data_IF_348165918414
#
_entry.id   IF_348165918414
#
_cell.length_a   1.000
_cell.length_b   1.000
_cell.length_c   1.000
_cell.angle_alpha   90.00
_cell.angle_beta   90.00
_cell.angle_gamma   90.00
#
_symmetry.space_group_name_H-M   'P 1'
#
loop_
_entity.id
_entity.type
_entity.pdbx_description
1 polymer ?
#
# COMPACT_ATOMS: atom_id res chain seq x y z
N UNK A 1 -7.67 39.43 26.19
CA UNK A 1 -6.63 39.78 24.82
C UNK A 1 -6.58 37.87 24.09
N UNK A 2 -6.71 38.16 22.76
CA UNK A 2 -7.09 36.52 21.83
C UNK A 2 -6.03 35.77 22.10
N UNK A 3 -6.59 34.03 21.93
CA UNK A 3 -7.00 33.56 20.96
C UNK A 3 -7.80 32.28 21.32
N UNK A 4 -8.54 31.89 20.27
CA UNK A 4 -8.12 30.46 20.19
C UNK A 4 -7.80 29.90 18.75
N UNK A 5 -6.94 29.51 18.31
CA UNK A 5 -6.26 28.75 16.82
C UNK A 5 -7.93 28.25 16.51
N UNK A 6 -8.52 28.83 15.27
CA UNK A 6 -9.33 27.59 14.60
C UNK A 6 -8.11 26.59 13.35
N UNK A 7 -8.74 25.61 14.05
CA UNK A 7 -8.42 24.55 13.30
C UNK A 7 -9.30 24.34 12.07
N UNK A 8 -9.05 24.53 11.00
CA UNK A 8 -9.52 24.21 9.91
C UNK A 8 -9.23 22.57 9.34
N UNK A 9 -10.38 21.86 10.00
CA UNK A 9 -10.31 20.38 9.70
C UNK A 9 -11.03 20.19 8.18
N UNK A 10 -10.15 19.52 7.40
CA UNK A 10 -11.33 19.04 5.99
C UNK A 10 -12.17 18.52 6.40
N UNK A 11 -13.41 18.49 5.52
CA UNK A 11 -14.63 17.68 5.28
C UNK A 11 -14.14 16.42 5.62
N UNK A 12 -13.18 15.61 5.03
CA UNK A 12 -12.84 14.17 4.70
C UNK A 12 -12.37 13.47 6.89
N UNK A 13 -11.69 14.75 7.55
CA UNK A 13 -10.83 14.34 8.87
C UNK A 13 -12.20 14.74 9.67
N UNK A 14 -13.32 15.27 9.42
CA UNK A 14 -14.35 15.48 10.16
C UNK A 14 -15.44 14.71 10.13
N UNK A 15 -15.34 13.87 8.78
CA UNK A 15 -16.21 12.86 8.55
C UNK A 15 -15.56 11.35 9.12
N UNK A 16 -14.50 11.36 9.11
CA UNK A 16 -13.54 10.34 9.80
C UNK A 16 -13.41 10.20 11.34
N UNK A 17 -13.48 11.69 11.97
CA UNK A 17 -13.49 11.56 13.61
C UNK A 17 -15.26 11.51 14.04
N UNK A 18 -15.70 11.85 12.71
CA UNK A 18 -17.64 12.14 13.50
C UNK A 18 -17.77 10.73 13.53
N UNK A 19 -17.16 9.83 12.69
CA UNK A 19 -17.76 8.03 12.35
C UNK A 19 -17.04 7.32 13.28
N UNK A 20 -15.22 7.45 14.36
CA UNK A 20 -14.48 6.88 14.87
C UNK A 20 -15.35 6.72 16.01
N UNK A 21 -16.38 7.99 16.82
CA UNK A 21 -17.13 8.53 17.61
C UNK A 21 -18.03 7.55 18.21
N UNK A 22 -18.98 7.41 16.95
CA UNK A 22 -20.87 6.98 17.05
C UNK A 22 -21.02 5.42 16.70
N UNK A 23 -20.57 4.33 16.51
CA UNK A 23 -20.79 3.49 16.68
C UNK A 23 -20.10 1.82 16.58
N UNK A 24 -20.46 1.17 17.73
CA UNK A 24 -19.77 -0.20 18.03
C UNK A 24 -21.01 -1.89 17.18
N UNK A 25 -20.48 -1.23 16.16
CA UNK A 25 -20.83 -2.03 15.18
C UNK A 25 -20.38 -1.92 13.88
N UNK A 26 -18.79 -2.46 13.66
CA UNK A 26 -18.18 -1.87 12.43
C UNK A 26 -18.73 -2.33 11.20
N UNK A 27 -19.45 -1.43 10.39
CA UNK A 27 -19.42 -1.52 8.83
C UNK A 27 -17.70 -0.97 8.48
N UNK A 28 -17.11 -1.88 8.49
CA UNK A 28 -15.84 -1.05 8.39
C UNK A 28 -15.36 -0.65 6.63
N UNK A 29 -14.79 0.19 6.67
CA UNK A 29 -14.82 1.48 5.69
C UNK A 29 -14.10 0.54 4.82
N UNK A 30 -14.61 0.34 3.24
CA UNK A 30 -14.45 -0.28 2.35
C UNK A 30 -13.61 0.69 1.33
N UNK A 31 -12.66 1.41 2.01
CA UNK A 31 -11.82 1.66 1.44
C UNK A 31 -10.93 0.95 -0.05
N UNK A 32 -10.77 1.80 -1.10
CA UNK A 32 -10.47 1.13 -2.41
C UNK A 32 -9.24 2.19 -3.37
N UNK A 33 -8.82 3.31 -2.49
CA UNK A 33 -8.48 3.78 -3.28
C UNK A 33 -8.92 4.77 -4.63
N UNK A 34 -9.21 4.28 -5.48
CA UNK A 34 -10.12 4.75 -6.81
C UNK A 34 -11.18 5.58 -6.31
N UNK A 35 -12.44 4.95 -5.35
CA UNK A 35 -13.19 6.02 -5.26
C UNK A 35 -13.51 6.89 -4.56
N UNK A 36 -12.27 6.80 -3.32
CA UNK A 36 -11.60 8.22 -2.87
C UNK A 36 -11.37 9.33 -3.47
N UNK A 37 -10.77 9.20 -4.92
CA UNK A 37 -10.14 9.65 -5.66
C UNK A 37 -8.61 9.84 -6.09
N UNK A 38 -8.20 8.15 -5.27
CA UNK A 38 -6.91 8.13 -5.56
C UNK A 38 -6.35 7.84 -7.25
N UNK A 39 -5.22 7.93 -7.64
CA UNK A 39 -5.10 7.10 -9.34
C UNK A 39 -3.72 6.23 -8.71
N UNK A 40 -4.44 5.02 -9.09
CA UNK A 40 -3.62 3.49 -8.35
C UNK A 40 -2.72 3.15 -9.71
N UNK A 41 -1.95 2.62 -9.47
CA UNK A 41 -1.24 1.85 -10.28
C UNK A 41 -0.27 0.62 -10.28
N UNK A 42 -0.60 -0.77 -10.49
CA UNK A 42 0.07 -1.61 -10.65
C UNK A 42 0.43 -2.28 -11.85
N UNK A 43 1.81 -2.61 -11.42
CA UNK A 43 2.71 -3.05 -12.29
C UNK A 43 3.62 -4.41 -11.95
N UNK A 44 3.93 -4.98 -13.80
CA UNK A 44 5.35 -6.12 -12.75
C UNK A 44 6.45 -6.32 -14.08
N UNK A 45 7.36 -6.66 -13.57
CA UNK A 45 8.79 -7.02 -14.70
C UNK A 45 8.41 -8.52 -15.33
N UNK A 46 8.60 -8.17 -16.62
CA UNK A 46 8.60 -9.80 -16.64
C UNK A 46 9.99 -9.59 -17.38
N UNK A 47 10.43 -10.94 -16.91
CA UNK A 47 11.92 -11.19 -17.68
C UNK A 47 11.94 -12.61 -18.31
N UNK A 48 12.92 -13.49 -19.27
CA UNK A 48 13.22 -14.46 -20.07
C UNK A 48 13.12 -15.71 -19.16
N UNK A 49 13.22 -15.50 -18.06
CA UNK A 49 12.96 -16.71 -16.79
C UNK A 49 11.34 -16.69 -16.27
N UNK A 50 10.37 -15.14 -16.77
CA UNK A 50 9.55 -15.94 -15.98
C UNK A 50 8.03 -16.17 -17.02
N UNK A 51 7.20 -17.16 -16.40
CA UNK A 51 5.75 -17.31 -17.29
C UNK A 51 4.50 -16.15 -17.28
N UNK A 52 4.29 -16.03 -18.18
CA UNK A 52 3.41 -14.29 -17.98
C UNK A 52 1.97 -14.87 -17.03
N UNK A 53 1.41 -16.26 -17.72
CA UNK A 53 -0.01 -16.43 -16.84
C UNK A 53 0.28 -16.26 -15.35
N UNK A 54 1.53 -16.99 -15.08
CA UNK A 54 1.67 -17.45 -13.60
C UNK A 54 1.54 -16.05 -12.87
N UNK A 55 2.02 -15.24 -13.29
CA UNK A 55 2.73 -13.60 -12.93
C UNK A 55 1.17 -13.35 -12.75
N UNK A 56 0.26 -13.26 -14.16
CA UNK A 56 -1.18 -12.61 -13.90
C UNK A 56 -1.93 -13.37 -12.92
N UNK A 57 -1.53 -14.36 -12.85
CA UNK A 57 -2.53 -15.38 -11.89
C UNK A 57 -2.06 -14.69 -9.92
N UNK A 58 -0.73 -14.50 -10.01
CA UNK A 58 -0.10 -13.89 -9.16
C UNK A 58 -0.53 -12.71 -8.47
N UNK A 59 -1.01 -11.63 -9.96
CA UNK A 59 -1.40 -10.17 -9.26
C UNK A 59 -3.05 -10.40 -9.14
N UNK A 60 -3.82 -11.07 -9.94
CA UNK A 60 -5.01 -10.86 -9.96
C UNK A 60 -5.77 -11.81 -8.20
N UNK A 61 -4.74 -12.49 -7.31
CA UNK A 61 -5.23 -12.38 -6.11
C UNK A 61 -5.15 -12.08 -5.07
N UNK A 62 -4.68 -10.76 -5.23
CA UNK A 62 -4.43 -9.34 -4.58
C UNK A 62 -5.16 -8.26 -5.32
N UNK A 63 -4.97 -8.61 -6.81
CA UNK A 63 -6.14 -6.71 -7.83
C UNK A 63 -6.89 -7.77 -8.60
N UNK A 64 -7.74 -8.18 -8.38
CA UNK A 64 -8.86 -8.79 -9.04
C UNK A 64 -8.93 -8.25 -10.46
N UNK A 65 -9.46 -7.03 -10.37
CA UNK A 65 -9.36 -6.03 -11.71
C UNK A 65 -8.22 -5.29 -12.46
N UNK A 66 -7.12 -6.23 -11.98
CA UNK A 66 -6.36 -6.00 -12.99
C UNK A 66 -6.43 -6.24 -14.28
N UNK A 67 -6.02 -5.95 -15.02
CA UNK A 67 -6.06 -6.08 -16.87
C UNK A 67 -5.11 -5.37 -17.39
N UNK A 68 -4.32 -6.25 -17.71
CA UNK A 68 -3.01 -6.55 -18.97
C UNK A 68 -3.50 -6.81 -20.41
N UNK A 69 -2.55 -6.11 -21.43
CA UNK A 69 -2.38 -7.59 -22.56
C UNK A 69 -0.99 -8.15 -21.83
N UNK A 70 -0.87 -9.55 -21.78
CA UNK A 70 0.40 -10.56 -21.99
C UNK A 70 0.95 -10.56 -23.03
N UNK A 71 2.60 -10.21 -23.01
CA UNK A 71 3.43 -10.89 -23.73
C UNK A 71 3.56 -12.67 -24.28
N UNK A 72 3.79 -12.85 -25.17
CA UNK A 72 4.45 -14.22 -25.63
C UNK A 72 4.96 -14.76 -24.31
N UNK A 73 5.15 -16.08 -24.02
CA UNK A 73 6.07 -17.02 -23.29
C UNK A 73 7.05 -17.04 -23.84
N UNK A 74 8.66 -16.80 -23.18
CA UNK A 74 9.67 -16.86 -23.36
C UNK A 74 9.78 -18.23 -23.28
N UNK A 75 10.68 -18.43 -24.60
CA UNK A 75 11.54 -19.94 -25.10
C UNK A 75 12.76 -19.43 -24.82
N UNK A 76 13.73 -20.29 -23.76
CA UNK A 76 15.08 -20.07 -23.86
C UNK A 76 16.04 -20.83 -25.04
N UNK A 77 16.98 -19.74 -25.26
CA UNK A 77 17.25 -18.36 -24.65
C UNK A 77 16.11 -17.23 -25.07
N UNK A 78 15.85 -16.93 -23.81
CA UNK A 78 15.19 -15.49 -23.83
C UNK A 78 15.50 -14.49 -23.56
N UNK A 79 15.49 -12.88 -24.31
CA UNK A 79 15.93 -11.69 -23.62
C UNK A 79 14.80 -10.76 -22.77
N UNK A 80 13.56 -11.19 -23.36
CA UNK A 80 12.56 -10.85 -22.72
C UNK A 80 12.58 -9.62 -21.19
N UNK A 81 11.95 -8.62 -21.68
CA UNK A 81 12.28 -7.81 -20.55
C UNK A 81 11.00 -6.72 -20.72
N UNK A 82 9.79 -7.28 -20.85
CA UNK A 82 8.73 -6.39 -20.70
C UNK A 82 7.75 -5.94 -19.02
N UNK A 83 7.51 -5.17 -18.94
CA UNK A 83 6.43 -4.64 -18.14
C UNK A 83 4.85 -4.66 -18.60
N UNK A 84 3.89 -5.72 -17.67
CA UNK A 84 2.77 -5.47 -17.19
C UNK A 84 2.13 -4.50 -16.41
N UNK A 85 0.48 -3.45 -16.84
CA UNK A 85 0.64 -2.61 -16.01
C UNK A 85 -0.91 -2.18 -16.15
N UNK A 86 -1.60 -1.89 -15.23
CA UNK A 86 -2.88 -1.51 -15.24
C UNK A 86 -2.96 -0.25 -14.11
N UNK A 87 -3.83 0.20 -14.65
CA UNK A 87 -4.28 1.91 -14.03
C UNK A 87 -5.99 1.84 -13.16
N UNK A 88 -5.72 2.93 -12.44
CA UNK A 88 -7.49 2.70 -11.45
C UNK A 88 -7.80 1.18 -11.29
N UNK A 89 -6.63 0.53 -10.59
CA UNK A 89 -7.10 -0.44 -9.86
C UNK A 89 -7.22 -0.95 -8.23
N UNK A 90 -8.38 -1.34 -8.11
CA UNK A 90 -9.30 -0.89 -6.72
C UNK A 90 -8.13 -1.85 -5.76
N UNK A 91 -8.26 -0.89 -4.35
CA UNK A 91 -7.32 -1.59 -3.35
C UNK A 91 -8.21 -2.56 -2.40
N UNK A 92 -8.88 -3.00 -2.63
CA UNK A 92 -9.96 -3.28 -1.20
C UNK A 92 -9.71 -4.91 -1.00
N UNK A 93 -9.32 -5.61 -1.83
CA UNK A 93 -8.92 -6.98 -1.47
C UNK A 93 -7.56 -7.30 -1.29
N UNK A 94 -6.60 -6.38 -1.82
CA UNK A 94 -5.15 -6.28 -1.41
C UNK A 94 -5.47 -5.89 0.13
N UNK A 95 -6.12 -4.84 0.98
CA UNK A 95 -6.26 -3.92 2.01
C UNK A 95 -6.89 -5.16 3.43
N UNK A 96 -7.60 -5.75 2.38
CA UNK A 96 -8.96 -7.30 3.31
C UNK A 96 -7.41 -7.98 3.44
N UNK A 97 -6.29 -8.58 2.44
CA UNK A 97 -5.42 -9.15 2.71
C UNK A 97 -4.35 -8.78 3.61
N UNK A 98 -4.29 -7.64 3.97
CA UNK A 98 -3.24 -6.87 5.41
C UNK A 98 -3.95 -7.65 6.22
N UNK A 99 -5.15 -6.84 6.53
CA UNK A 99 -5.99 -7.05 7.45
C UNK A 99 -6.09 -8.70 8.12
N UNK A 100 -6.14 -9.52 6.71
CA UNK A 100 -6.47 -11.11 7.35
C UNK A 100 -4.62 -11.39 8.48
N UNK A 101 -4.14 -10.85 7.65
CA UNK A 101 -2.33 -11.25 7.72
C UNK A 101 -2.23 -10.51 8.95
N UNK A 102 -2.96 -9.40 9.55
CA UNK A 102 -2.17 -8.88 10.72
C UNK A 102 -1.28 -7.73 10.98
N UNK A 103 -0.70 -7.20 9.35
CA UNK A 103 0.41 -6.99 9.20
C UNK A 103 0.29 -5.08 9.03
N UNK A 104 -0.43 -4.72 9.76
CA UNK A 104 -1.03 -3.44 9.08
C UNK A 104 -0.45 -2.39 9.72
N UNK A 105 0.61 -2.49 10.60
CA UNK A 105 1.37 -1.26 10.73
C UNK A 105 2.83 -1.48 10.07
N UNK A 106 3.16 -2.72 9.91
CA UNK A 106 4.41 -3.17 8.84
C UNK A 106 3.86 -2.58 7.43
N UNK A 107 2.55 -2.64 6.95
CA UNK A 107 2.51 -2.13 6.19
C UNK A 107 2.54 -0.66 5.86
N UNK A 108 1.79 0.28 6.96
CA UNK A 108 1.95 1.69 6.94
C UNK A 108 3.26 1.86 6.68
N UNK A 109 4.40 1.70 7.43
CA UNK A 109 5.61 1.63 7.60
C UNK A 109 6.24 1.61 5.90
N UNK A 110 5.83 0.65 4.84
CA UNK A 110 6.42 0.31 3.60
C UNK A 110 5.66 1.39 2.95
N UNK A 111 4.30 1.38 3.01
CA UNK A 111 3.44 1.82 1.96
C UNK A 111 3.40 3.79 2.14
N UNK A 112 4.31 4.00 3.30
CA UNK A 112 4.75 5.23 3.41
C UNK A 112 6.21 5.86 3.39
N UNK A 113 6.94 4.92 3.55
CA UNK A 113 8.43 4.97 3.33
C UNK A 113 8.84 6.14 2.00
N UNK A 114 8.21 6.13 0.66
CA UNK A 114 8.59 6.81 -0.17
C UNK A 114 7.00 7.85 -0.72
N UNK A 115 6.74 8.47 0.51
CA UNK A 115 5.25 8.96 0.14
C UNK A 115 6.32 10.61 0.06
N UNK A 116 5.41 11.29 -1.07
CA UNK A 116 5.73 12.96 -0.96
C UNK A 116 4.74 13.96 -1.54
N UNK A 117 4.58 14.59 -1.93
CA UNK A 117 3.54 15.40 -2.24
C UNK A 117 2.70 15.30 -3.60
N UNK A 118 3.27 14.37 -4.33
CA UNK A 118 2.26 13.75 -5.30
C UNK A 118 1.84 12.59 -5.38
N UNK A 119 2.59 11.50 -4.35
CA UNK A 119 1.81 9.81 -4.05
C UNK A 119 3.25 8.80 -3.61
N UNK A 120 2.77 8.23 -3.79
CA UNK A 120 3.69 6.69 -2.91
C UNK A 120 4.31 5.69 -3.78
N UNK A 121 5.35 5.12 -3.80
CA UNK A 121 5.20 3.86 -4.65
C UNK A 121 5.88 2.93 -3.22
N UNK A 122 5.42 1.50 -3.55
CA UNK A 122 5.99 0.23 -2.86
C UNK A 122 5.87 -0.73 -3.80
N UNK A 123 6.60 -1.48 -3.08
CA UNK A 123 6.56 -3.05 -3.79
C UNK A 123 6.39 -4.37 -2.88
N UNK A 124 5.62 -5.57 -3.24
CA UNK A 124 5.21 -6.38 -2.70
C UNK A 124 6.01 -7.57 -3.57
N UNK A 125 6.35 -8.86 -2.42
CA UNK A 125 6.76 -9.55 -3.23
C UNK A 125 5.37 -10.91 -3.96
N UNK A 126 6.17 -10.95 -5.29
CA UNK A 126 5.55 -12.12 -6.68
C UNK A 126 4.88 -13.54 -5.39
N UNK A 127 6.23 -14.19 -5.20
CA UNK A 127 5.98 -15.42 -4.18
C UNK A 127 4.75 -15.21 -3.29
N UNK A 128 4.76 -14.51 -2.38
CA UNK A 128 3.79 -14.31 -1.03
C UNK A 128 2.51 -13.87 -2.28
N UNK A 129 2.37 -13.39 -3.18
CA UNK A 129 0.91 -12.88 -4.06
C UNK A 129 0.66 -14.55 -4.81
N UNK A 130 1.70 -14.83 -4.89
CA UNK A 130 0.83 -16.51 -6.04
C UNK A 130 0.26 -17.07 -4.87
N UNK A 131 0.80 -17.11 -3.12
CA UNK A 131 -0.01 -17.61 -2.50
C UNK A 131 -1.58 -16.91 -1.69
N UNK A 132 -1.81 -15.95 -2.70
CA UNK A 132 -2.82 -14.42 -2.06
C UNK A 132 -1.93 -13.95 -0.77
N UNK A 133 -0.94 -14.13 -0.73
CA UNK A 133 -0.61 -13.28 0.81
C UNK A 133 0.19 -11.62 0.32
N UNK A 134 0.59 -10.85 1.39
CA UNK A 134 1.35 -10.19 1.38
C UNK A 134 2.57 -10.15 2.14
N UNK A 135 3.20 -9.39 1.13
CA UNK A 135 5.06 -9.79 1.62
C UNK A 135 5.34 -8.38 1.03
N UNK A 136 6.07 -7.45 1.88
CA UNK A 136 7.33 -6.30 2.07
C UNK A 136 8.67 -7.27 1.38
N UNK A 137 9.37 -6.84 0.22
CA UNK A 137 10.59 -7.25 -0.10
C UNK A 137 11.44 -6.29 1.12
N UNK A 138 12.59 -6.69 1.49
CA UNK A 138 13.44 -5.74 2.45
C UNK A 138 13.76 -4.76 1.49
N UNK A 139 14.00 -3.10 1.83
CA UNK A 139 14.46 -2.28 1.19
C UNK A 139 15.26 -2.39 0.08
N UNK A 140 16.29 -2.19 -0.89
CA UNK A 140 17.21 -2.43 -1.54
C UNK A 140 17.49 -3.81 -2.31
N UNK A 141 16.96 -4.80 -1.70
CA UNK A 141 16.99 -6.28 -2.22
C UNK A 141 15.73 -6.88 -3.05
N UNK A 142 16.17 -6.87 -4.27
CA UNK A 142 15.20 -7.73 -5.22
C UNK A 142 15.07 -9.54 -4.65
N UNK A 143 13.66 -9.47 -4.36
CA UNK A 143 13.40 -11.01 -4.33
C UNK A 143 13.50 -12.15 -5.25
N UNK A 144 13.97 -12.86 -4.50
CA UNK A 144 13.97 -14.33 -5.96
C UNK A 144 12.20 -13.79 -6.73
N UNK A 145 12.24 -14.35 -8.06
CA UNK A 145 11.01 -14.27 -8.51
C UNK A 145 10.31 -12.61 -8.83
N UNK A 146 10.85 -11.93 -8.25
CA UNK A 146 10.82 -10.47 -8.08
C UNK A 146 9.42 -9.64 -7.80
N UNK A 147 9.05 -8.43 -7.90
CA UNK A 147 7.97 -7.80 -7.46
C UNK A 147 6.74 -7.30 -7.75
N UNK A 148 5.83 -7.20 -7.49
CA UNK A 148 4.56 -6.37 -7.92
C UNK A 148 4.56 -4.54 -7.33
N UNK A 149 4.67 -3.84 -8.09
CA UNK A 149 4.96 -2.39 -8.01
C UNK A 149 3.74 -1.77 -7.82
N UNK A 150 3.39 -1.18 -6.61
CA UNK A 150 2.19 -0.34 -6.84
C UNK A 150 2.55 1.25 -6.44
N UNK A 151 2.00 2.10 -7.25
CA UNK A 151 1.86 3.75 -7.52
C UNK A 151 0.38 3.90 -6.71
N UNK A 152 0.74 4.80 -5.91
CA UNK A 152 -0.29 5.74 -6.10
C UNK A 152 -0.18 6.90 -5.78
N UNK A 153 -1.16 7.85 -6.68
CA UNK A 153 -1.09 9.33 -6.17
C UNK A 153 -2.09 9.87 -6.06
N UNK A 154 -2.35 11.02 -4.94
CA UNK A 154 -3.56 11.60 -4.97
C UNK A 154 -3.33 12.80 -4.12
N UNK A 155 -4.42 13.48 -3.65
CA UNK A 155 -4.68 14.35 -2.44
C UNK A 155 -4.90 13.45 -1.12
N UNK A 156 -4.36 14.21 -0.46
CA UNK A 156 -4.45 13.84 1.25
C UNK A 156 -4.30 12.13 1.14
N UNK A 157 -3.20 11.60 0.58
CA UNK A 157 -2.95 10.32 0.29
C UNK A 157 -2.24 9.23 1.71
N UNK A 158 -1.64 10.57 2.42
CA UNK A 158 -1.27 10.27 3.80
C UNK A 158 -2.42 10.01 5.18
N UNK A 159 -3.66 10.81 4.82
CA UNK A 159 -4.54 10.70 5.52
C UNK A 159 -5.18 9.29 5.32
N UNK A 160 -5.08 8.94 3.77
CA UNK A 160 -6.19 8.09 3.67
C UNK A 160 -4.92 6.48 4.10
N UNK A 161 -3.88 6.27 3.93
CA UNK A 161 -2.99 5.40 4.21
C UNK A 161 -3.15 4.71 5.83
N UNK A 162 -3.37 6.01 6.20
CA UNK A 162 -3.21 6.38 8.15
C UNK A 162 -4.35 5.34 8.05
N UNK A 163 -5.85 6.03 7.59
CA UNK A 163 -7.16 5.51 7.58
C UNK A 163 -7.13 4.09 7.07
N UNK A 164 -6.66 3.50 5.88
CA UNK A 164 -6.44 2.11 5.02
C UNK A 164 -5.49 0.97 6.10
N UNK A 165 -4.86 1.28 6.95
CA UNK A 165 -3.85 0.58 7.74
C UNK A 165 -4.42 0.61 9.36
N UNK A 166 -5.43 1.51 9.71
CA UNK A 166 -6.22 1.27 11.23
C UNK A 166 -6.49 0.29 11.37
N UNK A 167 -6.33 -0.27 12.97
CA UNK A 167 -6.74 -0.96 13.93
C UNK A 167 -6.76 -0.54 15.28
N UNK A 168 -8.02 -1.60 16.28
CA UNK A 168 -8.09 -1.12 17.22
C UNK A 168 -6.74 -0.91 18.71
N UNK A 169 -5.84 -1.77 18.10
CA UNK A 169 -4.37 -1.54 18.51
C UNK A 169 -4.05 -0.88 18.87
N UNK A 170 -4.41 0.56 17.75
CA UNK A 170 -4.06 2.16 17.43
C UNK A 170 -4.79 2.66 18.95
N UNK A 171 -5.37 2.35 19.33
CA UNK A 171 -6.39 3.32 20.45
C UNK A 171 -5.67 3.28 22.14
N UNK A 172 -4.47 2.09 21.96
CA UNK A 172 -4.15 2.27 23.08
C UNK A 172 -2.27 2.93 23.10
N UNK A 173 -1.89 2.46 21.61
CA UNK A 173 -0.91 2.75 21.27
C UNK A 173 -0.50 3.81 19.90
N UNK A 174 -1.20 4.64 19.43
CA UNK A 174 -1.37 5.84 18.44
C UNK A 174 0.17 5.57 17.77
N UNK A 175 -0.05 5.25 16.40
CA UNK A 175 1.13 5.41 15.35
C UNK A 175 0.60 6.27 14.24
N UNK A 176 1.79 7.01 13.54
CA UNK A 176 1.59 7.77 12.77
C UNK A 176 2.34 7.88 11.72
N UNK A 177 2.14 7.97 10.14
CA UNK A 177 3.39 8.56 9.30
C UNK A 177 4.33 8.89 9.93
N UNK A 178 5.84 8.54 9.99
CA UNK A 178 6.90 9.08 10.28
C UNK A 178 7.26 8.89 11.60
N UNK A 179 6.71 7.75 12.15
CA UNK A 179 6.73 7.66 14.04
C UNK A 179 8.20 7.00 13.82
N UNK A 180 8.86 6.24 12.68
CA UNK A 180 9.85 5.33 12.80
C UNK A 180 10.92 6.46 12.43
N UNK A 181 10.84 7.32 11.88
CA UNK A 181 12.37 8.43 12.02
C UNK A 181 12.67 8.64 13.33
N UNK A 182 11.98 8.45 14.27
CA UNK A 182 12.17 8.54 15.63
C UNK A 182 13.53 8.04 16.64
N UNK A 183 13.93 6.84 15.50
CA UNK A 183 14.75 5.64 15.94
C UNK A 183 15.65 5.66 14.99
N UNK A 184 16.77 5.34 15.18
CA UNK A 184 17.90 5.18 14.06
C UNK A 184 18.23 3.45 13.58
N UNK A 185 19.17 3.56 12.67
CA UNK A 185 19.10 1.69 11.91
C UNK A 185 19.44 1.14 13.19
N UNK A 186 20.37 1.83 14.59
CA UNK A 186 20.69 0.74 15.72
C UNK A 186 19.98 0.39 16.54
N UNK A 187 18.51 1.26 16.55
CA UNK A 187 17.13 1.06 17.93
C UNK A 187 17.34 2.34 18.51
N UNK A 188 18.06 3.34 18.37
CA UNK A 188 17.80 4.17 19.57
C UNK A 188 17.55 5.54 19.06
N UNK A 189 16.90 5.83 19.90
CA UNK A 189 15.77 6.72 20.12
C UNK A 189 16.58 8.53 19.49
N UNK A 190 16.55 8.88 18.47
CA UNK A 190 17.30 10.46 17.56
C UNK A 190 16.41 11.83 18.65
N UNK A 191 17.53 11.87 19.38
CA UNK A 191 17.02 13.01 20.41
C UNK A 191 17.37 14.35 19.66
N UNK A 192 16.51 15.30 18.87
CA UNK A 192 16.80 16.45 18.29
C UNK A 192 18.13 16.96 19.27
N UNK A 193 19.00 17.65 18.21
CA UNK A 193 20.07 18.21 19.20
C UNK A 193 20.23 19.67 17.63
#
# INVERSE_FOLDING_TARGET
MTLPFQFRMSRLAFKFMLYVVLEGNMARLNLTGVDEGLSVVVSSKLTGADDPEIILDSILKLFPDFTCGLPEKPIFPSSQNDIIASQDVRLDVFLQALHKQSILDTSLDFMSANLDETGTVFHISRQAAMAGKVAFPLQGIEPLGGVITIEIDGQNLGDWLEAATWHNGRENIPRRIGDEFTMDDSGEAVTWH
#
